data_IF_127541574112
#
_entry.id   IF_127541574112
#
_cell.length_a   1.000
_cell.length_b   1.000
_cell.length_c   1.000
_cell.angle_alpha   90.00
_cell.angle_beta   90.00
_cell.angle_gamma   90.00
#
_symmetry.space_group_name_H-M   'P 1'
#
loop_
_entity.id
_entity.type
_entity.pdbx_description
1 polymer ?
#
# COMPACT_ATOMS: atom_id res chain seq x y z
N UNK A 1 -13.42 -28.69 -32.80
CA UNK A 1 -13.08 -27.54 -32.06
C UNK A 1 -13.79 -26.54 -33.08
N UNK A 2 -14.65 -25.49 -32.57
CA UNK A 2 -15.12 -24.26 -33.59
C UNK A 2 -14.65 -23.36 -33.67
N UNK A 3 -13.52 -23.77 -33.95
CA UNK A 3 -12.68 -21.66 -34.08
C UNK A 3 -13.22 -20.68 -34.83
N UNK A 4 -13.62 -21.68 -36.07
CA UNK A 4 -14.45 -20.62 -37.26
C UNK A 4 -16.14 -20.93 -37.60
N UNK A 5 -16.82 -20.25 -36.91
CA UNK A 5 -18.33 -20.85 -37.33
C UNK A 5 -18.83 -19.86 -39.15
N UNK A 6 -19.13 -20.32 -39.94
CA UNK A 6 -19.26 -19.20 -40.89
C UNK A 6 -20.68 -18.39 -40.50
N UNK A 7 -19.72 -17.41 -40.41
CA UNK A 7 -21.50 -15.96 -40.32
C UNK A 7 -21.58 -15.73 -41.23
N UNK A 8 -22.94 -15.54 -41.56
CA UNK A 8 -23.59 -14.98 -42.71
C UNK A 8 -23.15 -13.46 -42.62
N UNK A 9 -22.83 -12.73 -43.58
CA UNK A 9 -22.30 -10.97 -43.28
C UNK A 9 -23.30 -10.21 -43.11
N UNK A 10 -24.35 -10.41 -43.70
CA UNK A 10 -25.91 -9.81 -44.10
C UNK A 10 -25.67 -9.76 -42.48
N UNK A 11 -25.93 -10.44 -41.16
CA UNK A 11 -26.01 -10.38 -39.56
C UNK A 11 -25.30 -10.27 -39.25
N UNK A 12 -24.15 -9.56 -39.35
CA UNK A 12 -23.08 -9.04 -38.88
C UNK A 12 -23.43 -6.98 -38.65
N UNK A 13 -23.76 -6.80 -37.74
CA UNK A 13 -23.89 -5.75 -37.01
C UNK A 13 -22.90 -5.07 -36.93
N UNK A 14 -21.99 -5.26 -36.16
CA UNK A 14 -20.74 -4.69 -35.77
C UNK A 14 -19.49 -5.51 -35.82
N UNK A 15 -18.22 -5.59 -35.74
CA UNK A 15 -17.03 -5.88 -35.92
C UNK A 15 -16.21 -5.41 -34.72
N UNK A 16 -15.41 -6.17 -34.24
CA UNK A 16 -14.33 -5.42 -33.28
C UNK A 16 -13.74 -6.32 -32.37
N UNK A 17 -12.71 -5.72 -31.83
CA UNK A 17 -11.41 -6.28 -30.90
C UNK A 17 -11.90 -6.02 -29.28
N UNK A 18 -11.65 -6.53 -28.51
CA UNK A 18 -11.65 -6.20 -27.44
C UNK A 18 -10.41 -5.62 -26.70
N UNK A 19 -10.89 -4.55 -25.81
CA UNK A 19 -9.81 -3.61 -25.53
C UNK A 19 -9.30 -3.95 -24.39
N UNK A 20 -8.06 -4.21 -24.11
CA UNK A 20 -7.86 -4.20 -22.47
C UNK A 20 -7.93 -2.97 -21.44
N UNK A 21 -8.81 -3.45 -20.09
CA UNK A 21 -8.91 -3.09 -19.26
C UNK A 21 -10.56 -2.20 -19.39
N UNK A 22 -11.36 -2.76 -20.57
CA UNK A 22 -12.80 -2.31 -20.83
C UNK A 22 -13.56 -3.91 -20.06
N UNK A 23 -14.84 -3.55 -19.61
CA UNK A 23 -15.92 -4.54 -20.01
C UNK A 23 -16.56 -4.67 -20.90
N UNK A 24 -16.82 -6.15 -21.25
CA UNK A 24 -17.76 -6.60 -22.60
C UNK A 24 -18.78 -6.75 -21.84
N UNK A 25 -20.09 -6.77 -22.09
CA UNK A 25 -20.99 -7.77 -21.39
C UNK A 25 -22.30 -7.59 -22.47
N UNK A 26 -22.34 -8.96 -23.01
CA UNK A 26 -23.78 -8.70 -23.69
C UNK A 26 -24.41 -9.24 -22.67
N UNK A 27 -25.96 -8.24 -22.70
CA UNK A 27 -27.13 -8.67 -21.72
C UNK A 27 -28.15 -9.43 -22.63
N UNK A 28 -28.33 -11.05 -22.43
CA UNK A 28 -29.29 -11.57 -23.46
C UNK A 28 -30.56 -11.75 -23.24
N UNK A 29 -31.11 -11.32 -21.98
CA UNK A 29 -32.65 -10.75 -21.58
C UNK A 29 -32.91 -9.47 -22.19
N UNK A 30 -31.72 -8.94 -22.37
CA UNK A 30 -31.81 -6.95 -22.41
C UNK A 30 -31.85 -7.44 -24.28
N UNK A 31 -31.12 -8.20 -25.04
CA UNK A 31 -30.49 -8.59 -26.22
C UNK A 31 -29.77 -7.57 -26.75
N UNK A 32 -29.22 -6.74 -25.63
CA UNK A 32 -28.00 -5.72 -25.59
C UNK A 32 -26.45 -5.84 -25.43
N UNK A 33 -25.90 -5.68 -26.35
CA UNK A 33 -23.98 -5.14 -25.82
C UNK A 33 -24.09 -4.10 -24.63
N UNK A 34 -23.63 -4.01 -23.72
CA UNK A 34 -23.57 -2.94 -22.84
C UNK A 34 -22.41 -2.63 -23.19
N UNK A 35 -21.63 -0.87 -23.01
CA UNK A 35 -20.69 -0.35 -23.09
C UNK A 35 -20.34 -0.19 -21.43
N UNK A 36 -18.68 -0.33 -21.89
CA UNK A 36 -17.69 -0.69 -20.18
C UNK A 36 -18.33 0.89 -19.73
N UNK A 37 -18.63 2.41 -20.52
CA UNK A 37 -19.16 3.24 -19.81
C UNK A 37 -20.32 3.34 -19.08
N UNK A 38 -20.64 2.79 -19.73
CA UNK A 38 -22.86 2.28 -19.31
C UNK A 38 -22.38 1.29 -17.75
N UNK A 39 -21.71 0.38 -18.09
CA UNK A 39 -21.34 -0.81 -17.17
C UNK A 39 -20.79 0.19 -15.45
N UNK A 40 -20.18 0.89 -15.57
CA UNK A 40 -18.93 2.00 -14.79
C UNK A 40 -20.17 3.21 -14.71
N UNK A 41 -20.95 3.50 -15.13
CA UNK A 41 -21.64 4.68 -14.71
C UNK A 41 -23.20 4.41 -14.04
N UNK A 42 -23.60 2.90 -13.70
CA UNK A 42 -24.85 1.92 -13.50
C UNK A 42 -24.13 1.77 -12.30
N UNK A 43 -23.11 1.11 -11.85
CA UNK A 43 -22.50 0.34 -10.84
C UNK A 43 -21.78 1.86 -10.21
N UNK A 44 -21.24 2.79 -10.26
CA UNK A 44 -21.05 3.91 -9.54
C UNK A 44 -22.13 5.02 -8.78
N UNK A 45 -23.28 4.95 -9.90
CA UNK A 45 -24.77 5.34 -9.17
C UNK A 45 -25.11 4.42 -8.19
N UNK A 46 -25.23 3.08 -8.01
CA UNK A 46 -26.31 2.98 -6.87
C UNK A 46 -26.06 2.92 -5.87
N UNK A 47 -25.02 3.90 -5.38
CA UNK A 47 -24.97 4.17 -4.23
C UNK A 47 -24.32 5.50 -3.57
N UNK A 48 -24.40 6.29 -3.01
CA UNK A 48 -23.79 7.39 -2.56
C UNK A 48 -22.44 7.65 -2.48
N UNK A 49 -21.35 6.92 -3.32
CA UNK A 49 -20.22 6.55 -2.70
C UNK A 49 -19.27 7.98 -2.98
N UNK A 50 -19.72 9.01 -3.94
CA UNK A 50 -18.93 10.34 -3.44
C UNK A 50 -19.30 11.06 -2.17
N UNK A 51 -20.64 11.03 -1.80
CA UNK A 51 -20.75 11.60 -0.78
C UNK A 51 -20.06 10.83 0.76
N UNK A 52 -20.19 9.19 0.71
CA UNK A 52 -19.18 8.69 1.67
C UNK A 52 -17.64 8.99 1.66
N UNK A 53 -16.59 9.00 0.48
CA UNK A 53 -15.53 9.67 0.51
C UNK A 53 -15.47 10.64 1.38
N UNK A 54 -16.53 11.50 0.63
CA UNK A 54 -16.09 13.29 1.21
C UNK A 54 -16.65 13.84 2.86
N UNK A 55 -17.51 12.25 3.53
CA UNK A 55 -17.58 12.98 4.87
C UNK A 55 -16.66 11.53 5.85
N UNK A 56 -15.93 10.64 5.15
CA UNK A 56 -15.59 9.74 5.71
C UNK A 56 -13.97 9.69 6.52
N UNK A 57 -13.47 10.11 4.67
CA UNK A 57 -12.21 9.87 4.45
C UNK A 57 -11.43 11.52 5.20
N UNK A 58 -10.82 10.94 6.22
CA UNK A 58 -10.03 12.29 6.54
C UNK A 58 -8.38 11.76 5.88
N UNK A 59 -7.79 13.39 5.80
CA UNK A 59 -6.23 13.27 4.96
C UNK A 59 -5.64 13.73 6.41
N UNK A 60 -3.99 13.04 6.88
CA UNK A 60 -3.07 13.39 7.73
C UNK A 60 -3.02 14.61 7.97
N UNK A 61 -2.72 15.38 6.91
CA UNK A 61 -2.32 16.92 7.16
C UNK A 61 -3.47 17.55 7.83
N UNK A 62 -4.60 17.41 7.50
CA UNK A 62 -5.69 17.90 8.37
C UNK A 62 -6.02 17.59 9.25
N UNK A 63 -4.94 16.77 10.16
CA UNK A 63 -5.24 15.65 11.61
C UNK A 63 -4.29 17.02 12.45
N UNK A 64 -4.90 17.48 13.85
CA UNK A 64 -3.95 18.23 14.90
C UNK A 64 -3.08 17.68 15.73
N UNK A 65 -2.16 18.04 16.29
CA UNK A 65 -1.51 17.10 17.89
C UNK A 65 -1.24 18.87 18.45
N UNK A 66 -1.08 18.32 19.91
CA UNK A 66 -0.61 19.65 20.56
C UNK A 66 0.86 19.05 20.87
N UNK A 67 1.77 17.80 20.33
CA UNK A 67 2.64 17.55 20.67
C UNK A 67 3.75 18.02 19.74
N UNK A 68 4.85 18.17 20.24
CA UNK A 68 6.06 18.83 19.47
C UNK A 68 7.14 17.78 18.94
N UNK A 69 7.57 18.01 17.73
CA UNK A 69 8.85 16.98 17.76
C UNK A 69 9.93 16.77 18.67
N UNK A 70 10.60 15.67 18.88
CA UNK A 70 11.69 15.74 19.91
C UNK A 70 12.50 16.19 19.26
N UNK A 71 13.57 16.83 20.43
CA UNK A 71 14.76 16.97 19.99
C UNK A 71 15.81 16.16 19.51
N UNK A 72 16.10 16.02 18.35
CA UNK A 72 16.73 14.66 17.73
C UNK A 72 18.38 14.90 18.59
N UNK A 73 18.43 14.23 19.50
CA UNK A 73 20.01 14.18 20.34
C UNK A 73 20.26 12.86 19.96
N UNK A 74 21.63 12.53 20.12
CA UNK A 74 22.07 11.46 20.00
C UNK A 74 21.83 10.61 18.39
N UNK A 75 21.91 11.36 17.68
CA UNK A 75 21.54 10.98 16.17
C UNK A 75 22.54 9.29 15.73
N UNK A 76 23.45 9.43 15.84
CA UNK A 76 24.56 8.53 15.56
C UNK A 76 24.27 7.26 16.60
N UNK A 77 24.53 7.33 17.35
CA UNK A 77 24.03 5.58 18.10
C UNK A 77 22.67 5.62 17.98
N UNK A 78 22.09 6.11 17.70
CA UNK A 78 19.93 5.73 17.08
C UNK A 78 20.20 5.31 15.86
N UNK A 79 20.67 5.98 14.88
CA UNK A 79 21.03 5.39 13.41
C UNK A 79 21.71 3.63 13.42
N UNK A 80 22.68 3.81 14.43
CA UNK A 80 23.48 2.30 14.62
C UNK A 80 22.24 1.41 15.27
N UNK A 81 21.89 2.38 16.32
CA UNK A 81 20.51 1.09 16.80
C UNK A 81 19.69 0.50 16.01
N UNK A 82 19.27 1.12 14.99
CA UNK A 82 18.25 0.86 13.80
C UNK A 82 19.46 0.09 12.74
N UNK A 83 20.54 -0.09 12.60
CA UNK A 83 20.93 -0.79 11.63
C UNK A 83 21.46 0.17 10.61
N UNK A 84 22.09 1.25 10.54
CA UNK A 84 22.55 2.35 9.48
C UNK A 84 23.54 2.02 9.40
N UNK A 85 24.27 1.42 8.67
CA UNK A 85 25.94 1.32 8.65
C UNK A 85 26.61 2.74 7.86
N UNK A 86 27.98 3.01 7.42
CA UNK A 86 28.48 4.29 6.93
C UNK A 86 28.30 3.90 5.39
N UNK A 87 28.06 2.44 5.00
CA UNK A 87 28.02 2.02 3.58
C UNK A 87 26.89 2.62 3.77
N UNK A 88 25.81 1.98 4.11
CA UNK A 88 24.41 2.76 3.99
C UNK A 88 24.37 4.11 3.73
N UNK A 89 24.84 4.48 4.53
CA UNK A 89 24.90 6.05 4.60
C UNK A 89 25.27 6.44 2.99
N UNK A 90 26.62 6.34 3.06
CA UNK A 90 27.29 6.92 1.13
C UNK A 90 27.34 6.23 0.32
N UNK A 91 26.39 5.16 -0.08
CA UNK A 91 26.16 4.07 -1.11
C UNK A 91 24.46 4.31 -1.49
N UNK A 92 23.67 4.56 -0.50
CA UNK A 92 22.52 4.45 -0.29
C UNK A 92 21.36 5.53 -0.22
N UNK A 93 21.78 6.42 0.96
CA UNK A 93 21.26 7.44 1.32
C UNK A 93 21.73 8.74 0.62
N UNK A 94 23.14 8.81 0.48
CA UNK A 94 23.82 9.85 -0.07
C UNK A 94 23.04 10.28 -1.55
N UNK A 95 22.91 9.37 -2.55
CA UNK A 95 22.96 9.68 -4.06
C UNK A 95 21.27 9.84 -4.00
N UNK A 96 20.25 9.53 -3.15
CA UNK A 96 19.14 9.92 -3.17
C UNK A 96 19.11 11.60 -2.55
N UNK A 97 19.89 12.01 -2.08
CA UNK A 97 19.77 13.34 -1.51
C UNK A 97 20.81 14.34 -2.67
N UNK A 98 21.86 13.93 -3.00
CA UNK A 98 22.53 14.41 -4.38
C UNK A 98 22.44 14.71 -5.47
N UNK A 99 22.04 13.41 -6.01
CA UNK A 99 21.92 13.20 -7.49
C UNK A 99 20.31 12.57 -7.71
N UNK A 100 19.78 12.50 -6.27
CA UNK A 100 18.11 12.81 -6.85
C UNK A 100 17.93 11.36 -7.76
N UNK A 101 18.44 10.34 -7.44
CA UNK A 101 18.14 9.05 -7.86
C UNK A 101 18.56 7.62 -7.38
N UNK A 102 17.69 6.71 -7.46
CA UNK A 102 17.85 5.32 -7.06
C UNK A 102 19.07 4.59 -6.92
N UNK A 103 19.86 4.69 -5.89
CA UNK A 103 21.19 3.70 -5.69
C UNK A 103 20.93 2.17 -6.18
N UNK A 104 22.18 2.25 -7.20
CA UNK A 104 21.72 0.42 -7.64
C UNK A 104 23.11 -0.35 -6.48
N UNK A 105 22.07 -1.34 -6.47
CA UNK A 105 22.57 -2.29 -5.64
C UNK A 105 21.56 -3.73 -5.72
N UNK A 106 22.60 -4.69 -4.68
CA UNK A 106 21.83 -6.14 -4.94
C UNK A 106 21.15 -5.87 -3.94
N UNK A 107 19.50 -6.75 -4.40
CA UNK A 107 18.38 -6.71 -2.81
C UNK A 107 19.00 -7.96 -2.16
N UNK A 108 20.29 -9.15 -2.51
CA UNK A 108 20.31 -10.07 -1.79
C UNK A 108 20.64 -9.88 -0.87
N UNK A 109 20.34 -10.32 0.75
CA UNK A 109 20.97 -10.33 2.34
C UNK A 109 21.66 -11.66 2.94
N UNK A 110 22.53 -11.53 2.78
CA UNK A 110 23.90 -13.22 3.03
C UNK A 110 23.17 -12.99 4.88
N UNK A 111 22.28 -12.20 5.64
CA UNK A 111 22.45 -11.97 6.93
C UNK A 111 21.39 -13.38 7.39
N UNK A 112 21.92 -14.05 8.32
CA UNK A 112 21.44 -15.47 8.61
C UNK A 112 19.78 -15.06 8.86
N UNK A 113 18.81 -16.14 8.78
CA UNK A 113 17.44 -15.75 9.43
C UNK A 113 17.93 -15.64 11.01
N UNK A 114 16.37 -14.79 11.35
CA UNK A 114 16.46 -15.08 12.49
C UNK A 114 16.22 -15.96 12.97
N UNK A 115 15.31 -17.02 12.51
CA UNK A 115 15.63 -18.38 13.63
C UNK A 115 16.82 -18.97 13.79
N UNK A 116 18.16 -19.13 12.81
CA UNK A 116 19.18 -19.77 12.63
C UNK A 116 20.43 -18.68 13.13
N UNK A 117 20.24 -17.66 13.95
CA UNK A 117 20.83 -16.33 14.16
C UNK A 117 21.15 -16.36 15.51
N UNK A 118 22.49 -16.75 16.32
CA UNK A 118 22.97 -16.40 17.63
C UNK A 118 23.03 -15.30 18.40
N UNK A 119 22.27 -14.53 17.36
CA UNK A 119 22.00 -12.79 17.97
C UNK A 119 20.74 -12.53 18.16
N UNK A 120 20.39 -11.85 19.10
CA UNK A 120 19.03 -11.27 19.66
C UNK A 120 18.32 -10.44 17.93
N UNK A 121 17.15 -10.86 17.68
CA UNK A 121 16.27 -10.56 16.50
C UNK A 121 15.13 -9.95 17.13
N UNK A 122 14.43 -9.07 16.34
CA UNK A 122 12.84 -8.59 16.62
C UNK A 122 12.35 -9.67 16.13
N UNK A 123 10.80 -9.49 16.87
CA UNK A 123 9.82 -10.33 16.57
C UNK A 123 9.40 -10.56 14.77
N UNK A 124 9.77 -9.61 14.20
CA UNK A 124 9.01 -9.81 12.65
C UNK A 124 10.28 -10.09 12.27
N UNK A 125 11.01 -9.69 12.32
CA UNK A 125 12.68 -11.07 11.57
C UNK A 125 12.01 -12.20 11.80
N UNK A 126 11.29 -12.77 12.10
CA UNK A 126 11.07 -14.38 12.29
C UNK A 126 10.16 -14.77 11.07
N UNK A 127 9.56 -13.70 10.62
CA UNK A 127 8.60 -13.84 9.29
C UNK A 127 9.26 -13.21 8.15
N UNK A 128 10.41 -12.67 7.90
CA UNK A 128 11.07 -12.27 6.75
C UNK A 128 11.45 -13.65 6.20
N UNK A 129 11.35 -13.89 4.72
CA UNK A 129 12.15 -14.23 3.91
C UNK A 129 12.94 -13.58 3.14
N UNK A 130 14.12 -14.50 3.08
CA UNK A 130 15.23 -13.99 2.08
C UNK A 130 15.06 -14.56 0.87
N UNK A 131 14.71 -13.55 -0.36
CA UNK A 131 15.34 -13.98 -1.43
C UNK A 131 15.65 -13.11 -2.23
N UNK A 132 16.26 -13.36 -3.34
CA UNK A 132 16.25 -12.32 -4.19
C UNK A 132 15.47 -11.89 -5.54
N UNK A 133 15.34 -10.38 -5.78
CA UNK A 133 14.44 -9.74 -6.40
C UNK A 133 14.75 -9.08 -7.42
N UNK A 134 14.54 -8.47 -8.45
CA UNK A 134 15.01 -7.73 -9.57
C UNK A 134 14.81 -6.14 -9.00
N UNK A 135 15.80 -5.43 -9.09
CA UNK A 135 16.14 -4.15 -8.55
C UNK A 135 15.47 -2.95 -9.30
N UNK A 136 15.15 -3.34 -10.21
CA UNK A 136 14.58 -2.64 -11.74
C UNK A 136 13.39 -3.57 -12.40
N UNK A 137 12.07 -3.87 -11.85
CA UNK A 137 10.83 -4.38 -12.44
C UNK A 137 10.70 -3.80 -13.69
N UNK A 138 10.29 -4.34 -14.78
CA UNK A 138 9.81 -3.88 -16.27
C UNK A 138 8.33 -2.62 -15.85
N UNK A 139 8.04 -1.61 -15.80
CA UNK A 139 7.21 -0.84 -15.60
C UNK A 139 7.35 0.34 -16.47
N UNK A 140 6.18 0.31 -17.09
CA UNK A 140 6.17 1.20 -18.24
C UNK A 140 5.29 2.87 -17.42
N UNK A 141 5.57 3.65 -18.60
CA UNK A 141 5.45 5.07 -17.89
C UNK A 141 4.02 5.29 -17.75
N UNK A 142 2.75 4.27 -18.13
CA UNK A 142 1.54 4.30 -18.11
C UNK A 142 0.83 3.66 -16.63
N UNK A 143 1.38 2.79 -16.53
CA UNK A 143 1.43 2.10 -14.78
C UNK A 143 2.14 2.43 -13.90
N UNK A 144 3.36 3.41 -13.82
CA UNK A 144 3.77 4.18 -12.92
C UNK A 144 3.17 4.64 -11.94
N UNK A 145 2.53 5.42 -12.25
CA UNK A 145 1.52 6.14 -11.21
C UNK A 145 0.83 5.42 -10.54
N UNK A 146 0.26 4.64 -10.82
CA UNK A 146 -0.60 3.55 -10.51
C UNK A 146 0.30 2.63 -9.43
N UNK A 147 1.39 1.52 -10.04
CA UNK A 147 2.09 0.77 -9.49
C UNK A 147 3.06 1.39 -8.21
N UNK A 148 3.75 2.96 -8.20
CA UNK A 148 4.65 3.36 -7.86
C UNK A 148 3.94 4.26 -6.85
N UNK A 149 2.90 4.21 -6.98
CA UNK A 149 2.33 5.46 -5.79
C UNK A 149 2.85 4.80 -4.46
N UNK A 150 3.02 6.24 -3.61
CA UNK A 150 3.12 6.04 -2.50
C UNK A 150 2.09 5.56 -1.60
N UNK A 151 0.96 6.60 -1.92
CA UNK A 151 -0.50 6.54 -1.26
C UNK A 151 -1.10 5.51 -0.79
N UNK A 152 -1.16 5.74 0.25
CA UNK A 152 -1.61 4.38 1.43
C UNK A 152 -3.35 4.82 2.44
N UNK A 153 -4.12 3.88 2.44
CA UNK A 153 -5.45 4.29 3.68
C UNK A 153 -5.00 3.60 4.83
N UNK A 154 -5.14 3.67 5.63
CA UNK A 154 -5.20 3.04 7.08
C UNK A 154 -6.25 3.38 7.60
N UNK A 155 -6.99 2.29 8.85
CA UNK A 155 -8.03 2.50 9.38
C UNK A 155 -8.87 1.12 9.44
N UNK A 156 -9.92 0.98 10.01
CA UNK A 156 -10.64 -0.23 10.51
C UNK A 156 -11.27 -0.80 9.23
N UNK A 157 -10.60 -2.14 8.97
CA UNK A 157 -11.46 -3.06 7.66
C UNK A 157 -12.62 -2.96 8.10
N UNK A 158 -13.70 -3.02 6.76
CA UNK A 158 -14.57 -3.58 7.17
C UNK A 158 -14.91 -4.94 5.78
N UNK A 159 -16.00 -5.61 5.70
CA UNK A 159 -16.04 -6.43 5.14
C UNK A 159 -16.42 -6.08 3.68
N UNK A 160 -15.37 -6.92 2.82
CA UNK A 160 -15.02 -6.48 1.53
C UNK A 160 -16.06 -6.87 1.18
N UNK A 161 -17.04 -7.75 0.96
CA UNK A 161 -17.65 -8.53 0.06
C UNK A 161 -19.46 -7.66 0.51
N UNK A 162 -19.31 -6.00 1.36
CA UNK A 162 -20.99 -5.63 1.67
C UNK A 162 -20.06 -4.13 1.28
N UNK A 163 -20.75 -3.32 0.65
CA UNK A 163 -20.84 -2.15 0.04
C UNK A 163 -21.77 -1.25 1.37
N UNK A 164 -20.83 -0.46 2.29
CA UNK A 164 -21.26 0.11 3.32
C UNK A 164 -20.60 1.31 3.59
N UNK A 165 -20.93 2.63 4.37
CA UNK A 165 -20.27 3.37 4.48
C UNK A 165 -19.39 3.73 5.14
N UNK A 166 -19.19 3.12 6.10
CA UNK A 166 -18.52 2.56 7.29
C UNK A 166 -17.11 1.62 6.79
N UNK A 167 -17.04 1.42 5.63
CA UNK A 167 -16.13 0.95 4.65
C UNK A 167 -15.14 1.89 4.21
N UNK A 168 -15.16 2.96 4.21
CA UNK A 168 -14.97 4.29 3.66
C UNK A 168 -14.12 4.77 4.40
N UNK A 169 -14.41 4.97 5.92
CA UNK A 169 -13.93 5.45 7.45
C UNK A 169 -12.44 5.33 7.20
N UNK A 170 -11.56 6.09 6.33
CA UNK A 170 -9.77 5.81 6.57
C UNK A 170 -9.25 7.12 6.46
N UNK A 171 -7.93 6.96 7.42
CA UNK A 171 -6.67 8.21 7.04
C UNK A 171 -5.83 7.79 5.46
N UNK A 172 -6.17 9.12 4.83
CA UNK A 172 -5.54 8.74 4.27
C UNK A 172 -3.71 9.19 4.29
N UNK A 173 -2.77 8.69 3.76
CA UNK A 173 -1.82 8.92 3.85
C UNK A 173 -0.93 9.26 1.87
N UNK A 174 -0.35 10.59 2.09
CA UNK A 174 0.70 10.57 1.07
C UNK A 174 1.76 9.60 0.69
N UNK A 175 2.26 9.19 1.77
CA UNK A 175 3.20 7.85 1.64
C UNK A 175 2.71 7.11 3.30
N UNK A 176 3.85 6.32 3.14
CA UNK A 176 3.86 5.21 4.51
C UNK A 176 4.94 5.65 5.18
N UNK A 177 5.93 6.66 4.82
CA UNK A 177 7.02 6.95 6.10
C UNK A 177 6.21 8.81 6.64
N UNK A 178 6.05 8.15 7.97
CA UNK A 178 5.23 9.09 8.39
C UNK A 178 6.94 9.80 9.22
N UNK A 179 6.94 11.38 10.23
CA UNK A 179 7.34 12.00 10.65
C UNK A 179 6.97 11.33 12.07
N UNK A 180 8.05 12.03 12.86
CA UNK A 180 7.42 11.55 14.43
C UNK A 180 6.30 12.46 14.87
N UNK A 181 6.14 13.87 14.59
CA UNK A 181 4.59 14.49 14.72
C UNK A 181 3.39 14.35 13.76
N UNK A 182 3.53 13.84 12.72
CA UNK A 182 2.81 12.85 11.92
C UNK A 182 2.23 11.38 12.36
N UNK A 183 3.35 10.64 13.29
CA UNK A 183 2.23 9.39 14.01
C UNK A 183 2.12 10.41 15.41
N UNK A 184 2.78 11.26 15.86
CA UNK A 184 1.59 11.79 17.11
C UNK A 184 0.45 12.10 16.99
N UNK A 185 0.13 12.66 15.57
CA UNK A 185 -1.11 13.40 14.69
C UNK A 185 -2.03 12.01 14.75
N UNK A 186 -1.49 10.78 14.46
CA UNK A 186 -2.14 9.45 14.28
C UNK A 186 -2.60 8.66 15.69
N UNK A 187 -1.64 9.03 16.63
CA UNK A 187 -1.89 8.41 18.26
C UNK A 187 -2.99 9.11 18.30
N UNK A 188 -3.12 10.40 18.25
CA UNK A 188 -3.85 11.30 19.23
C UNK A 188 -5.74 11.74 18.48
N UNK A 189 -6.01 10.52 16.96
CA UNK A 189 -7.19 10.61 16.97
C UNK A 189 -8.12 9.77 17.88
N UNK A 190 -9.30 10.99 18.14
CA UNK A 190 -10.20 10.38 19.23
C UNK A 190 -11.76 10.29 18.43
N UNK A 191 -11.91 10.76 17.58
CA UNK A 191 -13.46 11.02 16.96
C UNK A 191 -13.46 10.16 15.70
N UNK A 192 -12.98 9.88 15.31
CA UNK A 192 -13.47 8.57 13.73
C UNK A 192 -14.09 7.54 14.12
N UNK A 193 -14.50 6.85 15.04
CA UNK A 193 -15.06 5.43 15.32
C UNK A 193 -13.65 4.42 15.54
N UNK A 194 -12.74 4.67 15.63
CA UNK A 194 -11.33 3.88 15.87
C UNK A 194 -10.43 4.84 16.47
N UNK A 195 -9.60 3.83 17.33
CA UNK A 195 -8.94 4.18 18.02
C UNK A 195 -7.54 3.52 17.59
N UNK A 196 -5.75 4.08 18.07
CA UNK A 196 -4.78 3.74 18.17
C UNK A 196 -4.53 3.25 19.39
N UNK A 197 -4.15 2.27 19.36
CA UNK A 197 -2.90 1.50 20.35
C UNK A 197 -1.39 1.41 20.04
N UNK A 198 -0.60 1.65 20.92
CA UNK A 198 0.90 1.62 20.58
C UNK A 198 1.12 0.18 21.64
N UNK A 199 1.81 -0.80 20.83
CA UNK A 199 1.89 -1.82 21.44
C UNK A 199 3.16 -2.38 21.56
N UNK A 200 3.89 -3.03 22.98
CA UNK A 200 5.29 -3.17 23.04
C UNK A 200 6.02 -4.58 22.61
N UNK A 201 6.98 -4.17 21.45
CA UNK A 201 7.53 -5.61 20.82
C UNK A 201 8.57 -6.33 21.62
N UNK A 202 8.98 -5.25 22.31
CA UNK A 202 9.93 -5.43 22.90
C UNK A 202 10.17 -7.11 24.25
N UNK A 203 10.70 -7.64 24.19
CA UNK A 203 10.87 -8.63 25.65
C UNK A 203 12.16 -8.82 26.49
N UNK A 204 12.26 -8.74 27.29
CA UNK A 204 13.64 -9.14 27.98
C UNK A 204 14.39 -10.94 27.63
N UNK A 205 15.59 -10.45 27.22
CA UNK A 205 16.06 -11.87 26.81
C UNK A 205 15.51 -13.30 27.95
N UNK A 206 16.18 -12.89 28.83
CA UNK A 206 16.51 -13.92 29.98
C UNK A 206 15.42 -14.34 30.17
N UNK A 207 14.24 -13.72 30.06
CA UNK A 207 12.54 -14.49 30.12
C UNK A 207 12.22 -15.65 29.02
N UNK A 208 13.03 -15.68 27.96
CA UNK A 208 12.77 -16.58 26.93
C UNK A 208 11.73 -16.70 26.19
N UNK A 209 11.12 -17.93 25.97
CA UNK A 209 9.41 -17.92 25.11
C UNK A 209 8.21 -17.25 26.01
N UNK A 210 8.14 -17.19 27.53
CA UNK A 210 7.78 -16.99 28.48
C UNK A 210 7.79 -14.96 28.30
N UNK A 211 8.61 -14.44 27.46
CA UNK A 211 8.75 -13.31 27.60
C UNK A 211 7.81 -12.34 26.63
N UNK A 212 7.36 -13.65 25.68
CA UNK A 212 7.13 -13.00 24.29
C UNK A 212 5.30 -13.30 24.60
#
# INVERSE_FOLDING_TARGET
VYKRQPVDSKNVISKGRLQPGKMFLIDFEKGKLISDEEIKKEVASQLPYKEWNKNQIVNLKDLKTTRKNPKEENLIPKMQAFGYTTETLEFMLLPLVTELRDPLGSMGNDAALACLSDKPRMIYDYFKQLFAQITNPPIDSIREEVIMSLKCQIGPEGNLLENHEKNVNRLNLEHPILSNLELAKIKDIKNFGWKTKTIDITYPRGKGVKGL
#
